data_IF_764183496491
#
_entry.id   IF_764183496491
#
_cell.length_a   1.000
_cell.length_b   1.000
_cell.length_c   1.000
_cell.angle_alpha   90.00
_cell.angle_beta   90.00
_cell.angle_gamma   90.00
#
_symmetry.space_group_name_H-M   'P 1'
#
loop_
_entity.id
_entity.type
_entity.pdbx_description
1 polymer ?
#
# COMPACT_ATOMS: atom_id res chain seq x y z
N UNK A 1 -12.41 2.87 8.06
CA UNK A 1 -11.30 2.60 7.91
C UNK A 1 -10.32 3.33 7.94
N UNK A 2 -9.77 3.70 9.12
CA UNK A 2 -9.00 4.66 9.32
C UNK A 2 -7.60 4.63 9.39
N UNK A 3 -6.90 5.13 7.76
CA UNK A 3 -5.86 4.36 7.52
C UNK A 3 -4.80 4.80 8.08
N UNK A 4 -5.09 6.20 8.36
CA UNK A 4 -3.88 7.13 9.51
C UNK A 4 -4.60 8.23 10.64
N UNK A 5 -4.17 8.95 10.92
CA UNK A 5 -4.34 9.69 12.65
C UNK A 5 -3.28 10.99 11.95
N UNK A 6 -4.15 11.85 11.84
CA UNK A 6 -3.19 13.08 12.02
C UNK A 6 -2.34 13.78 13.49
N UNK A 7 -1.48 13.64 13.17
CA UNK A 7 -1.06 14.29 14.64
C UNK A 7 0.35 14.99 14.15
N UNK A 8 0.57 16.38 15.91
CA UNK A 8 1.16 16.69 15.52
C UNK A 8 2.90 17.06 14.97
N UNK A 9 3.31 17.29 14.35
CA UNK A 9 4.63 16.85 13.73
C UNK A 9 5.78 17.48 14.51
N UNK A 10 6.67 16.34 15.31
CA UNK A 10 7.72 16.37 16.54
C UNK A 10 8.90 16.30 15.68
N UNK A 11 10.32 16.93 15.84
CA UNK A 11 11.39 17.37 15.23
C UNK A 11 12.36 16.08 15.43
N UNK A 12 11.69 15.14 15.97
CA UNK A 12 12.42 13.39 15.38
C UNK A 12 11.40 12.66 14.97
N UNK A 13 10.11 13.21 14.14
CA UNK A 13 9.81 12.82 12.93
C UNK A 13 9.70 12.78 11.73
N UNK A 14 10.50 11.42 11.12
CA UNK A 14 10.92 11.58 9.65
C UNK A 14 9.88 11.66 8.87
N UNK A 15 9.37 11.99 8.18
CA UNK A 15 8.23 11.69 7.03
C UNK A 15 8.57 11.16 6.00
N UNK A 16 7.73 10.92 5.26
CA UNK A 16 8.26 9.99 3.87
C UNK A 16 7.02 10.81 2.88
N UNK A 17 7.30 11.29 1.85
CA UNK A 17 6.40 12.08 0.47
C UNK A 17 5.61 10.96 0.35
N UNK A 18 4.29 11.28 -0.25
CA UNK A 18 3.48 10.19 -1.14
C UNK A 18 2.70 11.70 -2.39
N UNK A 19 2.13 10.37 -3.39
CA UNK A 19 1.88 11.09 -4.64
C UNK A 19 0.38 10.62 -4.50
N UNK A 20 -0.66 11.10 -5.55
CA UNK A 20 -1.80 10.42 -6.26
C UNK A 20 -0.82 9.76 -7.70
N UNK A 21 -1.69 8.88 -7.96
CA UNK A 21 -1.29 8.24 -9.50
C UNK A 21 -3.02 7.83 -10.14
N UNK A 22 -3.15 8.71 -10.94
CA UNK A 22 -4.66 8.56 -11.74
C UNK A 22 -4.56 7.85 -13.05
N UNK A 23 -5.26 6.40 -13.15
CA UNK A 23 -5.25 6.05 -14.71
C UNK A 23 -6.90 5.89 -14.90
N UNK A 24 -6.90 5.92 -16.45
CA UNK A 24 -7.86 6.27 -17.35
C UNK A 24 -8.33 4.69 -17.68
N UNK A 25 -8.68 4.05 -17.38
CA UNK A 25 -8.71 2.41 -17.49
C UNK A 25 -9.95 2.35 -19.14
N UNK A 26 -9.49 1.54 -19.61
CA UNK A 26 -10.13 1.42 -21.66
C UNK A 26 -12.10 1.38 -21.14
N UNK A 27 -12.26 0.98 -19.86
CA UNK A 27 -13.74 1.21 -19.63
C UNK A 27 -14.45 2.30 -19.14
N UNK A 28 -13.31 3.01 -19.14
CA UNK A 28 -13.94 4.40 -19.19
C UNK A 28 -13.50 5.18 -18.31
N UNK A 29 -13.30 4.20 -17.14
CA UNK A 29 -13.63 4.64 -15.18
C UNK A 29 -11.98 5.28 -14.93
N UNK A 30 -12.03 5.95 -14.13
CA UNK A 30 -10.99 6.88 -13.20
C UNK A 30 -10.84 5.93 -12.11
N UNK A 31 -9.20 5.79 -12.11
CA UNK A 31 -8.67 5.11 -11.07
C UNK A 31 -7.89 5.94 -10.33
N UNK A 32 -7.93 6.44 -9.30
CA UNK A 32 -6.84 7.21 -8.38
C UNK A 32 -6.24 6.01 -7.45
N UNK A 33 -4.45 6.08 -7.23
CA UNK A 33 -3.78 4.95 -6.34
C UNK A 33 -3.20 6.34 -5.24
N UNK A 34 -3.15 6.21 -4.12
CA UNK A 34 -2.38 6.80 -3.04
C UNK A 34 -0.75 6.18 -2.96
N UNK A 35 -0.14 6.57 -3.31
CA UNK A 35 1.11 6.00 -3.34
C UNK A 35 2.31 6.57 -2.36
N UNK A 36 2.92 6.17 -1.34
CA UNK A 36 3.92 6.24 -0.65
C UNK A 36 5.77 6.36 -1.20
N UNK A 37 5.69 6.93 -0.81
CA UNK A 37 7.61 6.83 -1.55
C UNK A 37 8.49 6.19 -0.47
N UNK A 38 8.36 5.16 -0.49
CA UNK A 38 9.18 4.19 0.14
C UNK A 38 10.38 4.06 0.08
N UNK A 39 10.85 4.43 -1.32
CA UNK A 39 12.32 4.26 -1.60
C UNK A 39 13.22 4.87 -0.84
N UNK A 40 12.90 6.41 0.27
CA UNK A 40 13.39 6.77 1.29
C UNK A 40 13.56 6.56 2.40
N UNK A 41 12.85 5.30 2.47
CA UNK A 41 12.45 4.21 3.56
C UNK A 41 13.97 3.22 3.91
N UNK A 42 14.67 3.54 5.02
CA UNK A 42 15.72 2.97 5.49
C UNK A 42 15.59 1.99 5.94
N UNK A 43 15.73 0.42 6.09
CA UNK A 43 16.13 -0.62 7.04
C UNK A 43 16.59 -0.29 7.96
N UNK A 44 16.08 -1.29 8.95
CA UNK A 44 16.36 -1.19 10.54
C UNK A 44 16.17 0.00 11.33
N UNK A 45 15.49 1.09 10.30
CA UNK A 45 15.02 2.33 11.14
C UNK A 45 13.58 1.92 11.14
N UNK A 46 12.97 2.38 9.44
CA UNK A 46 11.51 2.34 8.95
C UNK A 46 10.72 1.16 8.64
N UNK A 47 11.51 -0.31 8.47
CA UNK A 47 11.29 -1.16 8.32
C UNK A 47 12.14 -2.51 8.92
N UNK A 48 11.60 -3.64 8.81
CA UNK A 48 12.83 -4.44 9.47
C UNK A 48 12.93 -5.41 7.78
N UNK A 49 11.78 -6.14 7.80
CA UNK A 49 11.97 -6.85 6.79
C UNK A 49 11.11 -6.82 5.46
N UNK A 50 11.34 -7.41 4.31
CA UNK A 50 10.31 -6.88 2.95
C UNK A 50 10.49 -8.59 2.55
N UNK A 51 9.05 -8.86 2.56
CA UNK A 51 8.58 -10.02 1.88
C UNK A 51 7.37 -9.74 1.24
N UNK A 52 7.83 -10.34 -0.24
CA UNK A 52 6.16 -10.51 -1.28
C UNK A 52 6.44 -11.48 -2.13
N UNK A 53 5.91 -12.04 -1.45
CA UNK A 53 6.12 -13.12 -2.63
C UNK A 53 5.06 -13.46 -4.08
N UNK A 54 5.94 -13.90 -4.79
CA UNK A 54 4.98 -13.42 -6.08
C UNK A 54 4.53 -15.02 -7.16
N UNK A 55 3.51 -15.29 -7.08
CA UNK A 55 3.33 -16.69 -7.80
C UNK A 55 4.47 -16.85 -9.29
N UNK A 56 5.01 -17.64 -9.30
CA UNK A 56 5.66 -17.63 -10.95
C UNK A 56 4.50 -18.09 -11.86
N UNK A 57 4.43 -17.49 -12.83
CA UNK A 57 3.82 -17.86 -13.92
C UNK A 57 3.88 -19.57 -14.27
N UNK A 58 4.94 -20.05 -14.45
CA UNK A 58 5.08 -21.79 -14.77
C UNK A 58 4.20 -22.19 -13.52
N UNK A 59 4.47 -21.75 -12.51
CA UNK A 59 3.63 -23.05 -11.02
C UNK A 59 1.50 -22.47 -11.70
N UNK A 60 1.15 -21.15 -12.03
CA UNK A 60 -0.24 -20.80 -12.15
C UNK A 60 -0.43 -21.87 -13.47
N UNK A 61 0.34 -22.18 -14.72
CA UNK A 61 0.13 -22.48 -15.73
C UNK A 61 0.04 -24.03 -15.31
N UNK A 62 1.00 -25.14 -14.46
CA UNK A 62 0.97 -26.22 -13.63
C UNK A 62 -0.18 -26.56 -13.40
N UNK A 63 -0.87 -25.49 -12.18
CA UNK A 63 -1.84 -25.86 -11.64
C UNK A 63 -3.48 -26.22 -12.43
N UNK A 64 -2.96 -25.14 -13.33
CA UNK A 64 -4.51 -25.23 -14.56
C UNK A 64 -4.56 -26.11 -14.99
N UNK A 65 -3.25 -26.84 -15.77
CA UNK A 65 -3.28 -27.85 -16.03
C UNK A 65 -3.41 -29.18 -15.34
N UNK A 66 -2.87 -29.46 -14.40
CA UNK A 66 -3.43 -30.31 -13.15
C UNK A 66 -4.74 -30.60 -12.61
N UNK A 67 -5.49 -28.80 -12.50
CA UNK A 67 -7.10 -29.12 -12.26
C UNK A 67 -7.99 -29.35 -13.36
N UNK A 68 -7.43 -29.15 -15.11
CA UNK A 68 -7.99 -29.51 -15.84
C UNK A 68 -7.98 -30.96 -16.04
N UNK A 69 -6.78 -31.72 -15.47
CA UNK A 69 -6.70 -33.37 -15.31
C UNK A 69 -7.62 -33.95 -14.35
N UNK A 70 -7.50 -33.14 -13.80
CA UNK A 70 -8.54 -34.46 -12.65
C UNK A 70 -10.22 -33.67 -12.18
N UNK A 71 -10.29 -32.82 -13.16
CA UNK A 71 -11.89 -32.19 -14.09
C UNK A 71 -12.52 -31.53 -12.37
N UNK A 72 -11.37 -30.39 -12.08
CA UNK A 72 -11.88 -29.70 -10.71
C UNK A 72 -12.26 -28.13 -11.05
N UNK A 73 -13.62 -27.47 -10.38
CA UNK A 73 -13.67 -26.18 -10.93
C UNK A 73 -12.53 -25.16 -10.35
N UNK A 74 -12.51 -24.33 -11.22
CA UNK A 74 -11.29 -22.61 -10.31
C UNK A 74 -12.35 -21.58 -10.02
N UNK A 75 -12.26 -21.29 -8.68
CA UNK A 75 -13.07 -19.87 -8.70
C UNK A 75 -12.08 -19.06 -8.94
N UNK A 76 -11.75 -17.47 -9.08
CA UNK A 76 -11.19 -16.56 -9.23
C UNK A 76 -11.50 -15.56 -8.38
N UNK A 77 -11.13 -15.08 -7.64
CA UNK A 77 -10.86 -14.02 -6.47
C UNK A 77 -10.15 -12.76 -6.05
N UNK A 78 -10.43 -11.62 -5.95
CA UNK A 78 -9.63 -10.69 -6.21
C UNK A 78 -9.96 -9.79 -4.68
N UNK A 79 -8.97 -9.54 -3.93
CA UNK A 79 -8.92 -8.67 -2.32
C UNK A 79 -8.79 -7.23 -2.33
N UNK A 80 -10.14 -7.02 -2.30
CA UNK A 80 -10.34 -5.50 -2.29
C UNK A 80 -9.21 -4.85 -1.72
N UNK A 81 -8.46 -3.83 -2.09
CA UNK A 81 -7.63 -3.02 -1.38
C UNK A 81 -7.02 -3.71 -0.30
N UNK A 82 -6.18 -5.02 -0.94
CA UNK A 82 -5.62 -5.65 0.02
C UNK A 82 -4.37 -5.23 0.90
N UNK A 83 -3.71 -4.12 0.26
CA UNK A 83 -2.72 -3.21 1.19
C UNK A 83 -3.60 -2.32 2.44
N UNK A 84 -4.73 -1.74 2.33
CA UNK A 84 -4.91 -1.89 3.39
C UNK A 84 -5.66 -2.50 4.43
N UNK A 85 -5.57 -3.67 4.36
CA UNK A 85 -5.98 -4.34 5.43
C UNK A 85 -4.53 -5.02 6.36
N UNK A 86 -3.17 -4.69 6.03
CA UNK A 86 -2.29 -5.19 6.37
C UNK A 86 -1.97 -3.77 7.41
N UNK A 87 -1.98 -4.16 8.90
CA UNK A 87 -1.71 -2.87 10.27
C UNK A 87 -0.42 -2.75 10.24
N UNK A 88 0.36 -1.87 10.72
CA UNK A 88 1.44 -1.22 10.69
C UNK A 88 1.92 -1.20 12.39
N UNK A 89 3.09 -2.41 12.32
CA UNK A 89 3.51 -2.39 13.89
C UNK A 89 4.69 -0.97 14.08
N UNK A 90 5.19 -0.78 12.80
CA UNK A 90 5.79 0.62 12.79
C UNK A 90 5.41 1.90 12.90
N UNK A 91 6.32 2.71 13.54
CA UNK A 91 5.38 4.65 13.72
C UNK A 91 6.04 4.73 12.15
N UNK A 92 5.35 5.04 11.26
CA UNK A 92 5.52 5.62 10.03
C UNK A 92 4.73 6.85 9.91
N UNK A 93 5.47 8.29 9.37
CA UNK A 93 4.52 9.14 9.27
C UNK A 93 5.17 10.15 8.11
N UNK A 94 3.68 10.18 7.26
CA UNK A 94 3.81 10.50 6.21
C UNK A 94 2.85 11.91 5.82
N UNK A 95 3.71 13.12 5.28
CA UNK A 95 3.54 14.17 4.38
C UNK A 95 2.04 14.41 4.46
N UNK A 96 0.95 15.05 4.70
CA UNK A 96 -0.41 15.69 4.33
C UNK A 96 -0.58 15.47 3.20
N UNK A 97 -0.93 14.78 2.48
CA UNK A 97 -1.58 15.09 0.93
C UNK A 97 -1.94 16.63 0.95
N UNK A 98 -1.26 16.84 -0.46
CA UNK A 98 -1.35 17.80 -1.40
C UNK A 98 -2.29 18.17 -2.07
N UNK A 99 -2.90 19.54 -1.35
CA UNK A 99 -4.58 19.98 -2.15
C UNK A 99 -5.20 19.30 -1.19
N UNK A 100 -4.95 18.36 0.12
CA UNK A 100 -6.07 17.82 1.28
C UNK A 100 -5.49 19.03 2.31
N UNK A 101 -5.05 19.64 2.50
CA UNK A 101 -4.05 20.10 4.13
C UNK A 101 -5.61 21.16 4.59
N UNK A 102 -6.29 20.51 5.64
CA UNK A 102 -7.02 21.58 6.42
C UNK A 102 -7.10 22.48 6.99
N UNK A 103 -7.38 23.59 6.69
CA UNK A 103 -7.20 24.66 7.27
C UNK A 103 -6.65 24.88 8.58
N UNK A 104 -5.63 25.12 9.40
CA UNK A 104 -5.18 25.07 10.57
C UNK A 104 -4.22 23.89 11.27
N UNK A 105 -4.37 22.80 10.11
CA UNK A 105 -3.92 21.45 10.57
C UNK A 105 -2.20 21.61 9.76
N UNK A 106 -1.78 22.46 8.92
CA UNK A 106 -0.69 22.99 8.17
C UNK A 106 0.77 22.00 8.92
N UNK A 107 0.44 22.17 10.55
CA UNK A 107 2.18 21.50 11.13
C UNK A 107 1.83 20.09 11.69
N UNK A 108 0.45 19.76 11.23
CA UNK A 108 0.48 18.08 11.40
C UNK A 108 0.85 16.96 10.14
N UNK A 109 0.97 15.57 10.54
CA UNK A 109 1.24 14.49 9.34
C UNK A 109 0.43 13.81 10.07
N UNK A 110 0.34 12.89 8.53
CA UNK A 110 -0.36 11.51 8.89
C UNK A 110 0.18 10.09 9.49
N UNK A 111 0.16 10.17 10.68
CA UNK A 111 0.51 8.31 11.65
C UNK A 111 -0.15 7.52 10.82
N UNK A 112 0.60 6.68 9.84
CA UNK A 112 -0.16 5.28 9.21
C UNK A 112 -0.57 4.01 10.16
N UNK A 113 -1.74 4.11 10.63
CA UNK A 113 -2.18 2.92 11.05
C UNK A 113 -2.19 1.64 10.25
N UNK A 114 -2.74 1.93 8.72
CA UNK A 114 -2.22 0.67 7.87
C UNK A 114 -1.30 0.72 7.08
N UNK A 115 -1.05 -0.03 5.88
CA UNK A 115 -0.44 -0.06 5.22
C UNK A 115 -0.83 0.30 3.59
N UNK A 116 0.04 0.86 2.61
CA UNK A 116 -0.16 1.98 1.53
C UNK A 116 0.50 1.23 0.74
N UNK A 117 0.12 1.86 -0.55
CA UNK A 117 0.77 1.16 -1.52
C UNK A 117 2.24 2.13 -1.60
N UNK A 118 3.65 1.09 -1.65
CA UNK A 118 4.64 2.02 -2.12
C UNK A 118 5.32 1.81 -0.91
N UNK A 119 4.88 1.35 0.06
CA UNK A 119 5.67 1.01 1.54
C UNK A 119 6.56 -0.45 1.44
N UNK A 120 7.52 -0.69 1.60
CA UNK A 120 8.55 -1.29 1.58
C UNK A 120 8.00 -2.83 2.36
N UNK A 121 7.37 -2.36 3.47
CA UNK A 121 6.76 -3.68 4.13
C UNK A 121 5.10 -4.04 3.89
N UNK A 122 5.17 -3.43 2.95
CA UNK A 122 3.61 -3.88 2.21
C UNK A 122 3.09 -4.65 1.32
N UNK A 123 4.14 -5.17 0.96
CA UNK A 123 4.26 -7.11 0.06
C UNK A 123 3.89 -7.82 1.04
#
# INVERSE_FOLDING_TARGET
MGVWKLVYHTSNCKTIKCRWTYVLKSDGRYKARLFVKGYTQVQGIDYEETFSPVARYKSIQYLLTHTALQDWEIEAMDVRLSYLHGVLEEEIYMEQLEGFVAKGEENKVCRLMHSLYGLKQAG
#
